data_IF_819039597661
#
_entry.id   IF_819039597661
#
_cell.length_a   1.000
_cell.length_b   1.000
_cell.length_c   1.000
_cell.angle_alpha   90.00
_cell.angle_beta   90.00
_cell.angle_gamma   90.00
#
_symmetry.space_group_name_H-M   'P 1'
#
loop_
_entity.id
_entity.type
_entity.pdbx_description
1 polymer ?
#
# COMPACT_ATOMS: atom_id res chain seq x y z
N UNK A 1 -44.85 34.92 35.42
CA UNK A 1 -44.89 35.22 33.24
C UNK A 1 -43.61 34.63 33.07
N UNK A 2 -43.92 33.56 32.67
CA UNK A 2 -43.03 32.41 32.14
C UNK A 2 -43.14 32.95 30.77
N UNK A 3 -41.05 33.16 30.29
CA UNK A 3 -41.16 33.21 28.84
C UNK A 3 -39.04 33.02 29.08
N UNK A 4 -38.47 32.35 28.68
CA UNK A 4 -37.99 31.27 27.24
C UNK A 4 -37.15 32.35 26.66
N UNK A 5 -35.98 32.31 26.12
CA UNK A 5 -34.94 32.19 25.10
C UNK A 5 -33.84 31.93 25.68
N UNK A 6 -33.44 30.46 25.80
CA UNK A 6 -33.06 29.64 24.46
C UNK A 6 -31.40 30.05 23.99
N UNK A 7 -30.45 29.60 24.56
CA UNK A 7 -28.99 29.90 23.86
C UNK A 7 -28.68 30.35 22.45
N UNK A 8 -27.53 30.74 22.11
CA UNK A 8 -26.74 31.09 21.21
C UNK A 8 -24.86 30.36 21.22
N UNK A 9 -25.45 28.70 20.81
CA UNK A 9 -24.87 28.16 19.98
C UNK A 9 -23.10 28.74 19.18
N UNK A 10 -22.08 28.77 20.05
CA UNK A 10 -20.79 28.95 18.95
C UNK A 10 -20.41 27.51 19.51
N UNK A 11 -20.79 26.53 18.24
CA UNK A 11 -20.02 25.26 18.45
C UNK A 11 -18.97 25.35 17.04
N UNK A 12 -17.79 26.39 17.33
CA UNK A 12 -16.85 26.28 16.18
C UNK A 12 -16.69 24.65 15.82
N UNK A 13 -17.18 24.30 14.70
CA UNK A 13 -17.23 23.29 14.20
C UNK A 13 -15.66 23.19 13.18
N UNK A 14 -14.74 22.56 13.95
CA UNK A 14 -13.45 22.44 12.93
C UNK A 14 -13.91 21.86 11.88
N UNK A 15 -13.91 22.03 10.74
CA UNK A 15 -14.33 21.54 9.45
C UNK A 15 -13.01 20.55 9.24
N UNK A 16 -13.05 19.98 10.20
CA UNK A 16 -11.63 18.75 9.69
C UNK A 16 -11.85 18.38 7.77
N UNK A 17 -10.94 19.60 7.10
CA UNK A 17 -10.34 18.64 5.85
C UNK A 17 -9.56 17.66 5.97
N UNK A 18 -10.87 16.51 6.06
CA UNK A 18 -10.68 15.25 5.33
C UNK A 18 -9.95 16.00 4.14
N UNK A 19 -8.57 15.75 3.68
CA UNK A 19 -7.85 16.10 2.38
C UNK A 19 -8.80 14.14 2.06
N UNK A 20 -9.47 14.73 0.79
CA UNK A 20 -10.13 13.08 0.35
C UNK A 20 -9.02 12.92 -0.88
N UNK A 21 -7.83 11.91 -0.53
CA UNK A 21 -7.35 11.05 -1.15
C UNK A 21 -8.32 10.37 -2.53
N UNK A 22 -8.09 11.67 -3.92
CA UNK A 22 -9.08 11.86 -4.90
C UNK A 22 -7.45 10.30 -5.28
N UNK A 23 -8.61 8.91 -5.85
CA UNK A 23 -8.05 7.82 -6.41
C UNK A 23 -6.95 8.81 -8.04
N UNK A 24 -5.90 8.34 -7.74
CA UNK A 24 -4.79 9.63 -8.51
C UNK A 24 -5.44 8.98 -9.63
N UNK A 25 -5.75 9.83 -11.31
CA UNK A 25 -6.45 8.82 -12.50
C UNK A 25 -5.11 8.57 -12.83
N UNK A 26 -4.97 6.77 -13.31
CA UNK A 26 -3.96 6.33 -13.76
C UNK A 26 -3.07 6.85 -14.69
N UNK A 27 -3.42 7.44 -15.64
CA UNK A 27 -2.49 8.03 -16.78
C UNK A 27 -1.79 9.34 -15.86
N UNK A 28 -2.48 10.12 -15.42
CA UNK A 28 -1.69 10.72 -14.26
C UNK A 28 -0.34 11.01 -13.48
N UNK A 29 -0.34 9.11 -13.08
CA UNK A 29 0.54 8.40 -12.35
C UNK A 29 1.63 7.69 -13.06
N UNK A 30 1.10 7.32 -14.05
CA UNK A 30 2.50 7.10 -14.88
C UNK A 30 2.73 8.20 -15.91
N UNK A 31 2.73 9.27 -15.97
CA UNK A 31 2.71 10.69 -16.21
C UNK A 31 4.02 11.19 -15.65
N UNK A 32 3.51 11.10 -14.16
CA UNK A 32 4.81 11.46 -13.28
C UNK A 32 5.60 10.48 -12.77
N UNK A 33 5.98 9.27 -13.79
CA UNK A 33 7.08 7.99 -13.51
C UNK A 33 8.41 8.96 -13.83
N UNK A 34 9.58 8.64 -13.50
CA UNK A 34 10.92 8.35 -14.01
C UNK A 34 10.42 8.13 -15.44
N UNK A 35 11.62 8.34 -16.56
CA UNK A 35 11.61 7.92 -17.68
C UNK A 35 11.55 6.84 -18.18
N UNK A 36 12.53 6.25 -17.13
CA UNK A 36 12.81 4.39 -17.39
C UNK A 36 11.75 3.52 -16.85
N UNK A 37 11.18 4.14 -15.66
CA UNK A 37 9.63 3.14 -15.87
C UNK A 37 8.30 3.80 -16.28
N UNK A 38 8.14 4.95 -17.32
CA UNK A 38 7.64 5.51 -17.96
C UNK A 38 7.46 4.44 -18.83
N UNK A 39 8.39 3.98 -19.58
CA UNK A 39 8.45 3.54 -20.82
C UNK A 39 8.36 1.72 -20.23
N UNK A 40 7.57 1.27 -19.65
CA UNK A 40 7.52 -0.20 -19.31
C UNK A 40 6.23 0.10 -18.82
N UNK A 41 5.37 1.41 -19.76
CA UNK A 41 3.60 1.08 -19.76
C UNK A 41 3.47 1.31 -21.13
N UNK A 42 4.11 1.78 -21.91
CA UNK A 42 4.25 2.00 -23.34
C UNK A 42 3.95 0.53 -24.00
N UNK A 43 2.58 0.55 -25.11
CA UNK A 43 2.11 -0.21 -25.64
C UNK A 43 1.59 -1.55 -24.73
N UNK A 44 1.51 -1.56 -22.89
CA UNK A 44 0.75 -2.33 -22.58
C UNK A 44 -0.28 -3.30 -23.23
N UNK A 45 -0.64 -4.29 -23.73
CA UNK A 45 -2.26 -4.61 -24.15
C UNK A 45 -2.86 -4.58 -22.90
N UNK A 46 -2.91 -4.85 -21.71
CA UNK A 46 -3.37 -4.55 -20.63
C UNK A 46 -4.24 -3.05 -20.29
N UNK A 47 -4.97 -2.80 -19.93
CA UNK A 47 -5.57 -1.58 -19.34
C UNK A 47 -5.01 -1.99 -17.83
N UNK A 48 -4.40 -1.01 -17.20
CA UNK A 48 -3.68 -0.47 -16.38
C UNK A 48 -4.93 0.40 -15.80
N UNK A 49 -5.13 -0.34 -14.15
CA UNK A 49 -6.21 0.05 -13.92
C UNK A 49 -5.90 0.57 -12.12
N UNK A 50 -6.89 1.46 -11.31
CA UNK A 50 -6.58 1.00 -9.67
C UNK A 50 -6.61 0.24 -9.21
N UNK A 51 -5.30 -0.30 -7.91
CA UNK A 51 -5.71 -1.30 -7.52
C UNK A 51 -6.41 -1.23 -6.56
N UNK A 52 -6.95 -2.97 -6.72
CA UNK A 52 -7.70 -2.88 -5.59
C UNK A 52 -7.74 -3.14 -3.85
N UNK A 53 -6.12 -2.72 -3.93
CA UNK A 53 -5.90 -2.94 -2.65
C UNK A 53 -5.65 -1.77 -1.92
N UNK A 54 -5.80 -0.38 -3.02
CA UNK A 54 -5.48 0.57 -2.25
C UNK A 54 -5.90 1.82 -1.28
N UNK A 55 -6.64 0.77 -0.61
CA UNK A 55 -7.39 1.14 1.18
C UNK A 55 -6.79 -0.25 1.89
N UNK A 56 -5.88 -1.01 1.59
CA UNK A 56 -5.91 -1.98 2.15
C UNK A 56 -5.02 -1.41 3.84
N UNK A 57 -5.66 -1.91 4.36
CA UNK A 57 -4.80 -1.42 5.97
C UNK A 57 -4.17 -3.22 6.79
N UNK A 58 -2.78 -3.31 6.76
CA UNK A 58 -1.74 -4.09 7.00
C UNK A 58 -2.21 -4.36 8.47
N UNK A 59 -2.63 -5.27 9.01
CA UNK A 59 -2.29 -5.84 10.88
C UNK A 59 -1.41 -5.48 11.27
N UNK A 60 -1.30 -5.17 12.38
CA UNK A 60 0.16 -4.97 13.16
C UNK A 60 1.18 -5.65 13.34
N UNK A 61 2.22 -5.25 13.07
CA UNK A 61 3.60 -5.68 12.92
C UNK A 61 3.89 -6.65 14.35
N UNK A 62 4.77 -7.64 14.31
CA UNK A 62 5.15 -8.58 13.28
C UNK A 62 4.39 -9.15 12.24
N UNK A 63 4.67 -9.32 11.00
CA UNK A 63 3.80 -10.29 10.20
C UNK A 63 4.72 -11.16 9.77
N UNK A 64 3.98 -12.38 9.38
CA UNK A 64 4.44 -13.41 8.70
C UNK A 64 4.34 -13.59 7.32
N UNK A 65 5.90 -13.85 6.69
CA UNK A 65 6.44 -14.00 5.34
C UNK A 65 5.40 -15.34 4.72
N UNK A 66 4.81 -15.11 3.81
CA UNK A 66 4.56 -16.45 3.09
C UNK A 66 4.70 -16.63 2.02
N UNK A 67 5.91 -17.63 1.22
CA UNK A 67 6.16 -17.26 -0.14
C UNK A 67 5.71 -18.87 -0.50
N UNK A 68 5.19 -19.21 -1.63
CA UNK A 68 4.98 -20.18 -2.52
C UNK A 68 6.60 -20.81 -3.42
N UNK A 69 6.57 -21.94 -2.57
CA UNK A 69 8.03 -22.82 -3.04
C UNK A 69 7.33 -23.94 -4.00
N UNK A 70 7.08 -23.12 -5.78
CA UNK A 70 6.39 -24.24 -6.41
C UNK A 70 7.98 -24.97 -7.03
N UNK A 71 8.05 -26.59 -7.16
CA UNK A 71 9.25 -26.57 -7.50
C UNK A 71 10.66 -25.92 -8.23
N UNK A 72 11.64 -26.31 -7.21
CA UNK A 72 12.76 -25.70 -7.92
C UNK A 72 13.51 -26.41 -8.84
N UNK A 73 13.46 -27.11 -9.72
CA UNK A 73 13.60 -27.34 -10.82
C UNK A 73 15.02 -26.95 -11.04
N UNK A 74 14.64 -25.86 -11.71
CA UNK A 74 15.95 -25.26 -12.07
C UNK A 74 17.01 -24.12 -11.15
N UNK A 75 18.25 -24.55 -10.74
CA UNK A 75 19.15 -23.35 -10.44
C UNK A 75 18.73 -22.15 -9.82
N UNK A 76 18.81 -21.55 -10.74
CA UNK A 76 18.01 -20.13 -10.58
C UNK A 76 17.30 -19.29 -9.55
N UNK A 77 16.06 -20.66 -9.57
CA UNK A 77 14.91 -20.46 -8.68
C UNK A 77 15.27 -20.46 -7.09
N UNK A 78 15.93 -21.99 -6.88
CA UNK A 78 17.16 -21.66 -5.51
C UNK A 78 17.83 -20.87 -5.18
N UNK A 79 18.64 -20.07 -6.20
CA UNK A 79 18.91 -18.91 -6.24
C UNK A 79 18.22 -17.39 -5.57
N UNK A 80 17.27 -17.09 -6.22
CA UNK A 80 16.09 -16.11 -5.72
C UNK A 80 15.39 -16.49 -4.46
N UNK A 81 15.10 -17.98 -3.98
CA UNK A 81 14.92 -18.27 -3.03
C UNK A 81 15.78 -17.83 -1.61
N UNK A 82 16.81 -18.02 -1.83
CA UNK A 82 17.95 -17.74 -0.79
C UNK A 82 18.05 -16.19 -0.73
N UNK A 83 18.12 -15.53 -1.76
CA UNK A 83 17.64 -13.86 -2.18
C UNK A 83 17.09 -13.30 -1.15
N UNK A 84 15.77 -14.37 -1.60
CA UNK A 84 14.63 -13.55 -0.74
C UNK A 84 14.03 -14.07 0.86
N UNK A 85 15.05 -15.30 1.25
CA UNK A 85 15.51 -15.15 2.47
C UNK A 85 16.28 -14.64 3.17
N UNK A 86 17.37 -14.53 2.64
CA UNK A 86 18.21 -13.08 2.75
C UNK A 86 17.62 -11.58 3.42
N UNK A 87 16.61 -11.39 2.45
CA UNK A 87 16.12 -10.09 2.78
C UNK A 87 15.06 -10.11 3.70
N UNK A 88 14.20 -11.68 3.74
CA UNK A 88 13.52 -11.36 4.60
C UNK A 88 14.35 -11.66 6.35
N UNK A 89 15.29 -12.25 6.39
CA UNK A 89 16.00 -12.07 7.53
C UNK A 89 16.50 -10.78 7.99
N UNK A 90 16.94 -9.92 7.22
CA UNK A 90 16.95 -8.19 7.79
C UNK A 90 15.91 -7.79 8.22
N UNK A 91 14.44 -8.28 7.76
CA UNK A 91 13.28 -7.62 8.02
C UNK A 91 12.60 -8.48 9.52
N UNK A 92 12.88 -9.64 9.69
CA UNK A 92 13.07 -10.00 11.26
C UNK A 92 13.93 -9.51 11.80
N UNK A 93 15.25 -9.07 11.89
CA UNK A 93 16.09 -8.56 12.52
C UNK A 93 15.80 -7.30 13.04
N UNK A 94 14.79 -6.16 11.73
CA UNK A 94 14.30 -5.49 12.61
C UNK A 94 12.90 -5.26 13.03
N UNK A 95 12.64 -6.82 13.47
CA UNK A 95 11.13 -6.59 14.16
C UNK A 95 9.89 -6.53 12.89
N UNK A 96 9.97 -6.38 12.24
CA UNK A 96 8.76 -6.19 10.74
C UNK A 96 8.29 -7.55 10.23
N UNK A 97 8.78 -8.55 10.82
CA UNK A 97 8.50 -9.93 10.23
C UNK A 97 9.06 -10.90 11.23
N UNK A 98 7.81 -12.01 11.73
CA UNK A 98 8.59 -12.96 12.36
C UNK A 98 8.67 -14.07 11.82
N UNK A 99 8.53 -14.19 10.87
CA UNK A 99 8.94 -15.85 10.45
C UNK A 99 8.94 -15.88 8.95
N UNK A 100 9.90 -16.42 8.09
CA UNK A 100 9.80 -17.35 7.04
C UNK A 100 9.44 -18.67 6.23
N UNK A 101 8.27 -18.77 5.85
CA UNK A 101 7.31 -19.53 5.68
C UNK A 101 7.57 -20.01 4.57
#
# INVERSE_FOLDING_TARGET
MTGMIRGLLAATALASLATTAFAQDVQGVIGGLPTELKAQYDGAPQKVLPSAWDNFTAPPKPWKWCHSESYQGNPWRVTVTKELKRLVDGLIADGTVSSFE
#
